data_IF_699658872559
#
_entry.id   IF_699658872559
#
_cell.length_a   1.000
_cell.length_b   1.000
_cell.length_c   1.000
_cell.angle_alpha   90.00
_cell.angle_beta   90.00
_cell.angle_gamma   90.00
#
_symmetry.space_group_name_H-M   'P 1'
#
loop_
_entity.id
_entity.type
_entity.pdbx_description
1 polymer ?
#
# COMPACT_ATOMS: atom_id res chain seq x y z
N UNK A 1 -28.52 25.61 11.09
CA UNK A 1 -28.03 25.10 9.69
C UNK A 1 -28.31 23.06 9.84
N UNK A 2 -29.12 22.94 8.34
CA UNK A 2 -29.54 21.43 8.40
C UNK A 2 -28.02 20.28 8.50
N UNK A 3 -28.21 19.31 9.56
CA UNK A 3 -27.46 18.91 10.02
C UNK A 3 -27.62 17.27 8.87
N UNK A 4 -27.05 16.68 7.89
CA UNK A 4 -27.44 15.59 7.27
C UNK A 4 -26.32 13.99 7.69
N UNK A 5 -27.39 13.26 7.90
CA UNK A 5 -26.26 12.16 8.51
C UNK A 5 -25.25 12.18 9.36
N UNK A 6 -24.96 13.02 10.64
CA UNK A 6 -24.53 13.98 11.92
C UNK A 6 -23.33 14.44 11.06
N UNK A 7 -23.46 14.93 9.75
CA UNK A 7 -22.47 16.20 9.29
C UNK A 7 -23.22 17.40 8.89
N UNK A 8 -22.63 18.76 9.75
CA UNK A 8 -22.76 19.79 9.67
C UNK A 8 -22.31 20.58 8.33
N UNK A 9 -23.11 21.35 7.31
CA UNK A 9 -22.46 22.17 6.45
C UNK A 9 -21.02 23.17 6.75
N UNK A 10 -21.09 23.57 8.39
CA UNK A 10 -20.09 24.34 8.72
C UNK A 10 -18.80 23.01 8.55
N UNK A 11 -18.94 21.62 9.04
CA UNK A 11 -17.96 20.90 9.24
C UNK A 11 -17.41 20.67 7.64
N UNK A 12 -18.07 20.80 6.88
CA UNK A 12 -17.64 20.55 5.30
C UNK A 12 -16.82 21.90 5.03
N UNK A 13 -17.22 22.86 4.94
CA UNK A 13 -16.64 24.46 4.95
C UNK A 13 -15.47 24.37 5.39
N UNK A 14 -15.20 24.20 6.65
CA UNK A 14 -14.04 23.37 7.33
C UNK A 14 -12.75 22.56 6.94
N UNK A 15 -13.48 21.75 6.16
CA UNK A 15 -12.82 19.97 5.16
C UNK A 15 -12.38 21.01 3.84
N UNK A 16 -13.37 22.10 3.41
CA UNK A 16 -13.22 22.67 1.91
C UNK A 16 -11.67 23.82 2.47
N UNK A 17 -12.01 24.74 3.30
CA UNK A 17 -10.94 25.29 3.50
C UNK A 17 -9.51 24.63 4.24
N UNK A 18 -9.97 23.66 4.90
CA UNK A 18 -8.43 23.22 5.06
C UNK A 18 -7.72 22.70 3.75
N UNK A 19 -8.38 21.54 3.17
CA UNK A 19 -7.84 21.28 1.85
C UNK A 19 -7.79 22.47 0.59
N UNK A 20 -8.01 23.98 0.80
CA UNK A 20 -7.70 24.97 0.02
C UNK A 20 -6.23 25.45 0.66
N UNK A 21 -6.01 25.33 1.78
CA UNK A 21 -4.94 25.66 2.05
C UNK A 21 -4.19 25.52 2.56
N UNK A 22 -4.03 23.49 2.67
CA UNK A 22 -3.29 22.87 3.02
C UNK A 22 -2.83 21.17 1.78
N UNK A 23 -3.89 21.20 1.13
CA UNK A 23 -4.31 19.78 0.23
C UNK A 23 -2.59 19.61 -0.57
N UNK A 24 -1.96 20.21 -0.34
CA UNK A 24 -0.27 19.63 -1.35
C UNK A 24 0.43 19.13 -0.28
N UNK A 25 0.36 19.26 1.25
CA UNK A 25 0.36 18.32 2.63
C UNK A 25 -0.36 16.92 2.67
N UNK A 26 -1.41 17.11 2.05
CA UNK A 26 -1.94 15.40 1.43
C UNK A 26 -1.23 14.74 0.81
N UNK A 27 -0.76 15.43 -0.18
CA UNK A 27 -0.36 14.91 -1.87
C UNK A 27 1.05 14.31 -1.71
N UNK A 28 1.12 13.27 -1.79
CA UNK A 28 2.42 12.39 -1.67
C UNK A 28 2.47 11.25 -1.91
N UNK A 29 3.75 10.20 -1.45
CA UNK A 29 4.00 8.88 -1.16
C UNK A 29 3.60 8.41 -0.25
N UNK A 30 2.35 7.42 0.01
CA UNK A 30 2.16 6.28 1.36
C UNK A 30 3.23 4.77 1.19
N UNK A 31 3.14 4.64 2.07
CA UNK A 31 4.28 3.18 1.99
C UNK A 31 3.41 2.02 3.06
N UNK A 32 3.16 1.09 2.76
CA UNK A 32 2.84 0.16 3.71
C UNK A 32 4.17 -1.28 3.30
N UNK A 33 4.06 -1.55 4.59
CA UNK A 33 5.32 -2.61 4.37
C UNK A 33 4.78 -3.59 5.17
N UNK A 34 4.33 -4.72 4.68
CA UNK A 34 4.27 -6.39 4.76
C UNK A 34 5.66 -7.03 5.31
N UNK A 35 5.48 -7.74 6.08
CA UNK A 35 6.61 -8.67 6.83
C UNK A 35 5.68 -9.91 7.01
N UNK A 36 6.62 -11.19 6.54
CA UNK A 36 5.78 -12.37 7.08
C UNK A 36 7.29 -13.01 7.54
N UNK A 37 7.68 -14.17 8.38
CA UNK A 37 8.66 -14.84 8.32
C UNK A 37 8.38 -15.98 9.99
N UNK A 38 9.02 -16.71 10.36
CA UNK A 38 8.72 -17.50 10.79
C UNK A 38 8.42 -17.19 12.60
N UNK A 39 8.98 -15.45 13.31
CA UNK A 39 8.37 -15.29 13.81
C UNK A 39 6.80 -14.64 13.80
N UNK A 40 6.47 -14.70 12.66
CA UNK A 40 4.92 -13.89 12.09
C UNK A 40 3.91 -15.29 12.68
N UNK A 41 3.27 -15.11 13.61
CA UNK A 41 1.98 -15.97 13.80
C UNK A 41 0.80 -15.88 12.93
N UNK A 42 0.59 -14.44 12.72
CA UNK A 42 -0.62 -14.41 11.49
C UNK A 42 -0.36 -13.86 10.17
N UNK A 43 -0.08 -14.14 9.45
CA UNK A 43 0.13 -13.95 7.78
C UNK A 43 -0.95 -12.39 7.46
N UNK A 44 -2.04 -12.19 8.36
CA UNK A 44 -2.80 -11.31 8.06
C UNK A 44 -2.55 -10.46 9.24
N UNK A 45 -1.82 -10.08 9.82
CA UNK A 45 -0.84 -8.62 10.60
C UNK A 45 -1.01 -7.59 9.64
N UNK A 46 -1.48 -6.63 10.73
CA UNK A 46 -1.42 -5.36 9.47
C UNK A 46 -0.45 -4.85 9.82
N UNK A 47 0.18 -4.25 8.22
CA UNK A 47 1.17 -3.68 8.07
C UNK A 47 1.71 -2.42 8.38
N UNK A 48 2.44 -1.93 8.57
CA UNK A 48 2.90 -0.67 9.03
C UNK A 48 2.80 -0.08 7.62
N UNK A 49 2.29 1.43 8.03
CA UNK A 49 1.72 2.47 6.93
C UNK A 49 3.46 3.33 7.82
N UNK A 50 3.99 4.17 6.38
CA UNK A 50 4.70 5.29 6.59
C UNK A 50 3.79 6.23 5.62
N UNK A 51 3.67 7.71 6.35
CA UNK A 51 3.25 8.50 5.43
C UNK A 51 4.03 9.55 4.84
N UNK A 52 3.24 10.42 3.96
CA UNK A 52 4.55 11.51 3.39
C UNK A 52 4.73 12.26 4.38
N UNK A 53 5.72 12.89 4.47
CA UNK A 53 6.54 13.68 5.48
C UNK A 53 5.69 15.11 5.95
N UNK A 54 5.28 15.51 5.11
CA UNK A 54 4.04 16.75 5.59
C UNK A 54 3.12 16.16 6.38
N UNK A 55 2.77 15.10 6.59
CA UNK A 55 1.78 14.44 7.64
C UNK A 55 2.40 13.86 8.45
N UNK A 56 3.75 13.63 8.93
CA UNK A 56 4.23 13.13 10.20
C UNK A 56 3.78 13.13 11.36
N UNK A 57 3.99 14.67 11.40
CA UNK A 57 3.41 15.60 13.07
C UNK A 57 2.27 15.23 13.83
N UNK A 58 1.46 15.33 12.68
CA UNK A 58 -0.65 15.38 12.53
C UNK A 58 -1.32 14.61 11.97
N UNK A 59 -0.55 13.15 12.41
CA UNK A 59 -1.13 11.69 11.77
C UNK A 59 -2.14 11.37 13.06
N UNK A 60 -3.66 11.22 12.77
CA UNK A 60 -4.38 10.38 13.81
C UNK A 60 -3.83 9.26 13.59
N UNK A 61 -4.50 8.60 14.55
CA UNK A 61 -4.06 7.15 15.09
C UNK A 61 -4.71 6.52 14.55
N UNK A 62 -5.74 7.24 13.62
CA UNK A 62 -6.93 6.01 12.73
C UNK A 62 -6.50 6.12 11.22
N UNK A 63 -6.46 5.15 10.14
CA UNK A 63 -6.18 5.64 8.73
C UNK A 63 -7.07 6.09 8.27
N UNK A 64 -6.88 7.25 7.29
CA UNK A 64 -7.61 7.98 6.26
C UNK A 64 -8.37 6.39 4.91
N UNK A 65 -9.32 6.95 4.70
CA UNK A 65 -9.93 5.59 3.76
C UNK A 65 -8.65 5.02 2.60
N UNK A 66 -8.22 6.28 2.13
CA UNK A 66 -6.75 6.18 1.12
C UNK A 66 -5.94 5.20 1.97
N UNK A 67 -5.43 5.62 2.67
CA UNK A 67 -4.66 4.84 3.45
C UNK A 67 -4.82 3.39 3.97
N UNK A 68 -5.85 2.84 4.43
CA UNK A 68 -6.54 1.33 4.52
C UNK A 68 -6.34 0.82 3.01
N UNK A 69 -6.85 1.36 1.66
CA UNK A 69 -6.70 1.01 0.80
C UNK A 69 -4.74 0.46 0.35
N UNK A 70 -3.80 1.33 0.87
CA UNK A 70 -2.55 0.54 0.63
C UNK A 70 -1.77 -0.41 1.47
N UNK A 71 -3.15 -0.34 2.54
CA UNK A 71 -2.28 -1.15 3.73
C UNK A 71 -2.88 -2.16 3.39
N UNK A 72 -4.58 -2.31 2.84
CA UNK A 72 -5.04 -3.81 2.40
C UNK A 72 -4.18 -4.39 1.46
N UNK A 73 -4.10 -3.23 0.44
CA UNK A 73 -3.04 -4.03 -1.03
C UNK A 73 -1.47 -4.22 -0.90
N UNK A 74 -1.20 -4.04 0.55
CA UNK A 74 0.32 -4.34 1.09
C UNK A 74 0.05 -5.87 1.79
N UNK A 75 -1.60 -6.03 2.87
CA UNK A 75 -1.63 -6.96 3.45
C UNK A 75 -2.26 -8.41 2.52
N UNK A 76 -2.64 -7.90 1.55
CA UNK A 76 -3.69 -9.16 0.69
C UNK A 76 -2.27 -9.79 0.40
N UNK A 77 -1.57 -8.86 -0.95
CA UNK A 77 -0.61 -9.20 -1.53
C UNK A 77 0.56 -9.80 -0.72
N UNK A 78 0.99 -9.22 0.51
CA UNK A 78 1.74 -9.68 1.17
C UNK A 78 1.65 -11.61 1.68
N UNK A 79 0.40 -11.22 2.26
CA UNK A 79 -0.09 -12.50 2.66
C UNK A 79 -0.53 -14.06 1.45
N UNK A 80 -0.69 -13.62 0.00
CA UNK A 80 -0.50 -14.38 -1.06
C UNK A 80 0.93 -15.65 -0.96
N UNK A 81 2.31 -15.08 -0.84
CA UNK A 81 3.22 -15.29 -0.54
C UNK A 81 2.92 -16.60 0.17
N UNK A 82 2.76 -16.81 1.41
CA UNK A 82 3.60 -17.98 2.53
C UNK A 82 2.31 -18.84 1.99
N UNK A 83 0.86 -18.33 1.51
CA UNK A 83 0.45 -19.20 1.25
C UNK A 83 0.24 -19.68 -0.20
N UNK A 84 0.97 -19.72 -0.72
CA UNK A 84 1.30 -19.86 -2.44
C UNK A 84 2.88 -21.13 -1.91
N UNK A 85 3.40 -20.30 -1.06
CA UNK A 85 4.32 -21.13 -0.73
C UNK A 85 4.27 -22.32 -0.53
N UNK A 86 3.29 -22.45 0.79
CA UNK A 86 2.61 -23.68 1.35
C UNK A 86 1.85 -24.76 0.59
N UNK A 87 1.03 -24.30 -0.05
CA UNK A 87 0.36 -24.84 -1.29
C UNK A 87 1.33 -25.66 -2.06
N UNK A 88 2.98 -24.93 -2.71
CA UNK A 88 3.53 -25.39 -4.06
C UNK A 88 4.95 -26.07 -2.71
N UNK A 89 4.90 -26.15 -1.76
CA UNK A 89 6.19 -26.50 -1.57
C UNK A 89 7.21 -26.14 -1.53
N UNK A 90 7.23 -25.27 -1.33
CA UNK A 90 8.29 -23.88 -2.03
C UNK A 90 8.96 -23.28 -0.11
N UNK A 91 9.94 -23.45 -0.27
CA UNK A 91 11.02 -23.22 1.01
C UNK A 91 10.67 -21.46 1.06
N UNK A 92 10.06 -20.64 1.77
CA UNK A 92 10.22 -19.65 1.57
C UNK A 92 10.37 -18.88 3.63
N UNK A 93 11.32 -18.16 3.72
CA UNK A 93 11.95 -18.32 5.15
C UNK A 93 11.61 -16.83 5.63
N UNK A 94 11.42 -15.37 4.33
CA UNK A 94 10.95 -14.54 4.87
C UNK A 94 10.39 -13.42 3.29
N UNK A 95 9.27 -12.66 3.79
CA UNK A 95 8.53 -11.95 2.53
C UNK A 95 8.59 -10.86 3.24
N UNK A 96 9.56 -9.88 2.85
CA UNK A 96 9.05 -8.18 3.03
C UNK A 96 8.63 -7.80 1.68
N UNK A 97 6.89 -7.37 1.84
CA UNK A 97 6.36 -6.69 0.38
C UNK A 97 6.29 -5.10 0.84
N UNK A 98 5.98 -4.52 -0.01
CA UNK A 98 6.02 -3.11 0.36
C UNK A 98 5.06 -2.62 -1.15
N UNK A 99 4.05 -1.89 -0.63
CA UNK A 99 3.24 -0.66 -1.64
C UNK A 99 3.70 0.39 -1.53
N UNK A 100 4.02 1.17 -2.23
CA UNK A 100 4.28 2.63 -2.54
C UNK A 100 3.37 3.38 -3.39
N UNK A 101 2.67 4.08 -3.16
CA UNK A 101 1.48 4.44 -3.42
C UNK A 101 1.39 6.42 -3.55
N UNK A 102 1.41 6.66 -5.19
CA UNK A 102 1.71 8.81 -4.93
C UNK A 102 0.26 8.58 -4.74
N UNK A 103 -0.71 9.75 -4.41
CA UNK A 103 -1.75 9.71 -3.74
C UNK A 103 -2.05 11.21 -4.17
N UNK A 104 -2.85 12.04 -4.74
CA UNK A 104 -3.39 13.17 -4.77
C UNK A 104 -4.84 13.43 -4.45
N UNK A 105 -5.06 13.62 -3.41
CA UNK A 105 -6.79 14.47 -3.19
C UNK A 105 -7.17 15.03 -3.33
N UNK A 106 -6.56 16.42 -3.99
CA UNK A 106 -6.37 18.27 -4.23
C UNK A 106 -7.98 18.15 -5.07
N UNK A 107 -8.53 17.67 -5.73
CA UNK A 107 -9.36 17.12 -6.84
C UNK A 107 -11.01 16.74 -6.04
N UNK A 108 -10.99 15.71 -5.28
CA UNK A 108 -11.81 15.58 -4.14
C UNK A 108 -12.82 16.73 -4.16
N UNK A 109 -12.37 17.28 -3.85
CA UNK A 109 -13.20 19.08 -3.48
C UNK A 109 -13.62 19.62 -3.89
N UNK A 110 -13.16 19.61 -5.55
CA UNK A 110 -13.35 20.48 -6.71
C UNK A 110 -14.78 20.97 -6.77
N UNK A 111 -15.13 22.26 -6.80
CA UNK A 111 -16.32 22.61 -6.73
C UNK A 111 -16.95 23.47 -6.10
N UNK A 112 -17.14 22.59 -4.10
CA UNK A 112 -17.50 22.33 -2.96
C UNK A 112 -17.01 23.69 -2.76
N UNK A 113 -18.05 24.36 -2.10
CA UNK A 113 -17.77 25.99 -1.23
C UNK A 113 -16.68 26.83 -1.48
N UNK A 114 -17.10 27.22 -3.02
CA UNK A 114 -16.02 28.01 -3.99
C UNK A 114 -14.75 27.45 -4.35
N UNK A 115 -14.48 26.38 -3.55
CA UNK A 115 -12.96 25.73 -3.94
C UNK A 115 -12.89 25.28 -5.32
N UNK A 116 -11.33 25.51 -6.12
CA UNK A 116 -11.46 25.62 -7.26
C UNK A 116 -9.53 24.65 -7.19
N UNK A 117 -9.82 23.60 -7.43
CA UNK A 117 -8.42 22.29 -7.55
C UNK A 117 -7.60 23.20 -8.60
N UNK A 118 -6.28 22.76 -8.35
CA UNK A 118 -5.08 23.23 -9.07
C UNK A 118 -5.41 22.68 -10.28
N UNK A 119 -5.07 23.22 -11.74
CA UNK A 119 -5.06 22.60 -12.69
C UNK A 119 -4.69 21.22 -12.74
N UNK A 120 -3.65 20.75 -12.07
CA UNK A 120 -2.62 20.02 -12.25
C UNK A 120 -3.37 18.90 -10.98
N UNK A 121 -4.07 19.09 -10.30
CA UNK A 121 -4.81 17.92 -9.33
C UNK A 121 -5.53 16.92 -10.01
N UNK A 122 -5.49 15.84 -9.25
CA UNK A 122 -5.69 14.66 -9.48
C UNK A 122 -6.79 13.93 -7.92
N UNK A 123 -7.82 13.32 -8.12
CA UNK A 123 -8.17 12.49 -7.32
C UNK A 123 -7.97 11.19 -7.36
N UNK A 124 -6.82 10.80 -7.36
CA UNK A 124 -6.27 9.47 -6.71
C UNK A 124 -5.05 8.92 -6.82
N UNK A 125 -4.67 7.59 -6.75
CA UNK A 125 -3.64 7.07 -6.53
C UNK A 125 -3.20 6.95 -8.91
N UNK A 126 -2.10 8.11 -8.16
CA UNK A 126 -1.40 8.17 -9.59
C UNK A 126 -0.41 7.34 -10.17
N UNK A 127 0.12 6.53 -9.04
CA UNK A 127 0.87 5.42 -9.19
C UNK A 127 1.25 4.73 -8.04
N UNK A 128 1.32 3.03 -8.74
CA UNK A 128 1.58 2.47 -7.51
C UNK A 128 3.00 1.59 -8.02
N UNK A 129 4.22 1.20 -6.51
CA UNK A 129 4.91 0.49 -6.99
C UNK A 129 5.00 -0.17 -5.93
N UNK A 130 5.14 -1.77 -6.31
CA UNK A 130 5.12 -2.69 -5.65
C UNK A 130 6.74 -3.70 -5.66
N UNK A 131 7.34 -4.14 -4.71
CA UNK A 131 8.21 -4.70 -4.04
C UNK A 131 8.12 -5.92 -3.48
N UNK A 132 8.56 -6.98 -3.86
CA UNK A 132 8.45 -8.23 -3.00
C UNK A 132 10.24 -8.39 -2.87
N UNK A 133 10.68 -8.64 -1.52
CA UNK A 133 11.45 -9.38 -0.81
C UNK A 133 11.58 -10.78 -0.96
N UNK A 134 11.95 -11.87 -1.04
CA UNK A 134 11.68 -12.70 -0.97
C UNK A 134 13.33 -13.92 -0.73
N UNK A 135 13.20 -14.19 0.41
CA UNK A 135 14.51 -15.17 1.41
C UNK A 135 13.96 -16.84 1.11
N UNK A 136 14.91 -16.98 0.13
CA UNK A 136 14.78 -18.67 0.08
C UNK A 136 15.52 -19.24 -1.12
N UNK A 137 15.55 -20.77 -0.40
CA UNK A 137 16.28 -21.75 -0.86
C UNK A 137 15.93 -22.40 -2.45
N UNK A 138 14.60 -21.95 -2.42
CA UNK A 138 14.09 -22.58 -3.61
C UNK A 138 14.41 -22.02 -4.72
N UNK A 139 14.14 -22.77 -6.07
CA UNK A 139 14.58 -21.79 -7.82
C UNK A 139 14.51 -21.22 -7.84
N UNK A 140 14.84 -20.24 -8.01
CA UNK A 140 14.43 -18.79 -9.05
C UNK A 140 13.03 -18.72 -9.82
N UNK A 141 13.21 -19.50 -10.87
CA UNK A 141 12.04 -19.77 -11.73
C UNK A 141 10.57 -19.78 -10.72
N UNK A 142 11.22 -20.87 -9.64
CA UNK A 142 9.44 -21.46 -9.09
C UNK A 142 9.52 -19.91 -7.86
N UNK A 143 10.32 -19.35 -7.40
CA UNK A 143 9.67 -17.71 -6.84
C UNK A 143 9.27 -16.94 -7.83
N UNK A 144 9.92 -16.24 -9.13
CA UNK A 144 9.20 -15.56 -10.07
C UNK A 144 7.73 -16.35 -10.20
N UNK A 145 7.89 -16.91 -10.80
CA UNK A 145 6.15 -17.56 -10.88
C UNK A 145 5.37 -17.30 -9.94
N UNK A 146 5.94 -17.51 -8.39
CA UNK A 146 4.86 -17.00 -7.27
C UNK A 146 4.42 -15.61 -7.58
N UNK A 147 5.56 -14.98 -8.09
CA UNK A 147 5.51 -13.44 -7.78
C UNK A 147 4.40 -13.03 -8.82
N UNK A 148 4.43 -13.21 -10.25
CA UNK A 148 3.99 -13.08 -11.20
C UNK A 148 2.40 -13.44 -10.83
N UNK A 149 1.84 -15.21 -10.17
CA UNK A 149 0.53 -15.04 -9.70
C UNK A 149 -0.03 -14.25 -8.63
N UNK A 150 0.72 -13.77 -7.79
CA UNK A 150 0.40 -12.93 -6.84
C UNK A 150 0.29 -11.10 -7.33
N UNK A 151 0.88 -11.13 -8.27
CA UNK A 151 0.57 -9.22 -9.08
C UNK A 151 0.16 -9.46 -9.99
N UNK A 152 -0.76 -10.68 -10.63
CA UNK A 152 -1.58 -10.77 -11.59
C UNK A 152 -2.85 -11.04 -11.27
N UNK A 153 -3.05 -12.29 -10.39
CA UNK A 153 -3.84 -12.58 -9.64
C UNK A 153 -4.88 -12.05 -8.29
N UNK A 154 -4.01 -11.46 -7.50
CA UNK A 154 -4.59 -10.63 -6.22
C UNK A 154 -5.47 -10.04 -6.46
N UNK A 155 -6.63 -9.78 -5.45
CA UNK A 155 -7.80 -9.72 -6.07
C UNK A 155 -7.89 -7.71 -5.26
N UNK A 156 -7.17 -7.47 -4.27
CA UNK A 156 -7.11 -6.25 -3.84
C UNK A 156 -6.22 -5.27 -5.23
N UNK A 157 -4.63 -5.76 -5.48
CA UNK A 157 -4.68 -5.31 -6.74
C UNK A 157 -5.11 -5.10 -8.40
N UNK A 158 -5.73 -6.65 -8.67
CA UNK A 158 -6.47 -6.51 -9.25
C UNK A 158 -8.11 -5.14 -9.34
N UNK A 159 -8.40 -4.46 -8.25
CA UNK A 159 -9.36 -3.75 -8.36
C UNK A 159 -8.69 -2.35 -8.11
N UNK A 160 -7.28 -2.10 -8.68
CA UNK A 160 -6.50 -0.76 -8.36
C UNK A 160 -5.82 -1.32 -10.12
N UNK A 161 -6.14 -1.80 -10.77
CA UNK A 161 -5.91 -2.11 -12.35
C UNK A 161 -5.83 -0.78 -13.15
N UNK A 162 -6.62 0.59 -12.50
CA UNK A 162 -6.53 1.26 -13.38
C UNK A 162 -6.02 2.51 -13.12
N UNK A 163 -4.73 2.13 -11.89
CA UNK A 163 -3.64 2.78 -11.76
C UNK A 163 -2.15 2.14 -12.06
N UNK A 164 -1.79 3.37 -12.50
CA UNK A 164 -0.41 2.70 -13.18
C UNK A 164 0.39 2.20 -12.02
N UNK A 165 1.03 0.38 -12.91
CA UNK A 165 1.66 -0.02 -11.77
C UNK A 165 3.05 -0.74 -11.81
N UNK A 166 3.92 -0.84 -11.48
CA UNK A 166 4.89 -1.26 -11.15
C UNK A 166 5.60 -1.89 -10.43
N UNK A 167 6.10 -3.06 -10.75
CA UNK A 167 6.72 -4.19 -9.56
C UNK A 167 8.10 -4.92 -9.58
N UNK A 168 8.26 -4.72 -8.53
CA UNK A 168 10.26 -5.53 -8.65
C UNK A 168 10.19 -6.46 -7.83
N UNK A 169 10.90 -7.64 -8.05
CA UNK A 169 11.17 -8.48 -7.35
C UNK A 169 12.45 -8.98 -6.98
N UNK A 170 12.91 -9.01 -5.75
CA UNK A 170 14.00 -9.29 -4.95
C UNK A 170 14.28 -11.00 -4.40
N UNK A 171 15.01 -11.36 -5.09
CA UNK A 171 15.15 -12.72 -4.28
C UNK A 171 16.95 -12.65 -3.68
N UNK A 172 16.70 -13.32 -2.27
CA UNK A 172 17.92 -13.18 -1.26
C UNK A 172 17.75 -14.77 -1.18
N UNK A 173 19.55 -14.97 -1.27
CA UNK A 173 19.04 -16.96 -0.87
C UNK A 173 19.12 -16.96 0.51
N UNK A 174 18.95 -17.92 1.10
CA UNK A 174 18.55 -18.25 2.60
C UNK A 174 20.00 -18.14 3.12
N UNK A 175 20.12 -18.20 4.47
CA UNK A 175 21.12 -18.68 5.34
C UNK A 175 21.75 -19.98 5.67
N UNK A 176 21.05 -20.68 5.35
CA UNK A 176 21.44 -22.87 5.51
C UNK A 176 22.11 -22.93 3.93
N UNK A 177 21.98 -22.05 3.31
CA UNK A 177 22.42 -22.64 1.40
C UNK A 177 24.31 -21.80 2.07
N UNK A 178 24.23 -20.83 2.82
CA UNK A 178 25.98 -20.73 2.74
C UNK A 178 26.39 -20.88 4.04
N UNK A 179 26.18 -21.91 4.52
CA UNK A 179 26.56 -23.35 5.71
C UNK A 179 27.28 -24.46 4.87
N UNK A 180 26.28 -24.63 3.79
CA UNK A 180 26.63 -26.33 3.23
C UNK A 180 28.05 -25.76 2.51
N UNK A 181 28.55 -24.80 2.04
CA UNK A 181 29.47 -24.96 0.92
C UNK A 181 30.55 -24.55 2.34
N UNK A 182 30.51 -24.27 3.04
CA UNK A 182 31.94 -24.59 4.38
C UNK A 182 32.18 -25.62 4.55
#
# INVERSE_FOLDING_TARGET
MPIVFGVSANSVEEIVDAFARHGDRVRGTYRAYYRFDESTANPYSPPRLERPESLKDNSPDVLYPWEQIVVAAATCAGSDYPMLAAHHAISLERVDFTVEALFDPRDEFDGLGGFHAPADARHCFLALHLRATLVSSAPRASLERMHEHVVSRNMVLGALRGVPMTNELVIVPSHQEALAFR
#
